data_IF_013381043700
#
_entry.id   IF_013381043700
#
_cell.length_a   1.000
_cell.length_b   1.000
_cell.length_c   1.000
_cell.angle_alpha   90.00
_cell.angle_beta   90.00
_cell.angle_gamma   90.00
#
_symmetry.space_group_name_H-M   'P 1'
#
loop_
_entity.id
_entity.type
_entity.pdbx_description
1 polymer ?
#
# COMPACT_ATOMS: atom_id res chain seq x y z
N UNK A 1 -6.52 19.67 0.87
CA UNK A 1 -4.93 19.73 1.08
C UNK A 1 -4.41 20.66 2.64
N UNK A 2 -3.17 19.99 3.25
CA UNK A 2 -2.71 20.38 4.16
C UNK A 2 -1.34 20.65 3.85
N UNK A 3 -0.84 20.86 2.73
CA UNK A 3 0.82 21.03 2.26
C UNK A 3 0.99 21.47 1.07
N UNK A 4 1.82 22.47 1.40
CA UNK A 4 2.21 23.50 -0.02
C UNK A 4 2.37 23.35 -0.80
N UNK A 5 2.27 23.43 -2.43
CA UNK A 5 2.74 23.01 -3.95
C UNK A 5 4.55 22.71 -3.78
N UNK A 6 5.12 23.61 -3.44
CA UNK A 6 6.81 23.57 -3.09
C UNK A 6 7.26 22.06 -2.04
N UNK A 7 6.31 22.09 -1.00
CA UNK A 7 6.80 21.18 -0.20
C UNK A 7 6.41 19.47 -1.18
N UNK A 8 5.20 19.77 -1.43
CA UNK A 8 4.36 18.65 -2.63
C UNK A 8 5.42 17.84 -3.85
N UNK A 9 5.89 18.69 -4.19
CA UNK A 9 7.32 18.50 -5.13
C UNK A 9 8.09 17.46 -4.61
N UNK A 10 8.58 17.68 -3.72
CA UNK A 10 9.46 17.22 -2.61
C UNK A 10 8.88 16.01 -2.10
N UNK A 11 7.48 15.71 -1.60
CA UNK A 11 7.21 14.62 -0.92
C UNK A 11 7.14 13.54 -2.16
N UNK A 12 6.55 13.83 -3.53
CA UNK A 12 6.71 12.99 -4.40
C UNK A 12 7.66 12.51 -4.86
N UNK A 13 8.69 13.18 -5.02
CA UNK A 13 10.19 12.29 -5.43
C UNK A 13 10.59 11.98 -4.09
N UNK A 14 10.35 12.13 -2.88
CA UNK A 14 10.83 11.27 -1.89
C UNK A 14 10.21 10.01 -2.05
N UNK A 15 8.63 9.65 -2.38
CA UNK A 15 7.86 8.90 -2.42
C UNK A 15 8.33 7.60 -3.08
N UNK A 16 8.31 8.64 -4.52
CA UNK A 16 8.79 7.79 -5.69
C UNK A 16 10.41 6.54 -5.51
N UNK A 17 11.22 7.85 -4.54
CA UNK A 17 12.47 6.85 -3.87
C UNK A 17 12.03 5.58 -2.44
N UNK A 18 11.32 5.91 -2.14
CA UNK A 18 10.74 4.94 -1.05
C UNK A 18 10.17 3.83 -1.33
N UNK A 19 9.45 4.03 -2.30
CA UNK A 19 8.47 3.19 -3.42
C UNK A 19 9.18 1.90 -4.05
N UNK A 20 10.47 2.40 -4.91
CA UNK A 20 11.46 1.88 -5.46
C UNK A 20 12.21 1.07 -4.72
N UNK A 21 12.65 1.58 -3.57
CA UNK A 21 13.71 1.31 -2.55
C UNK A 21 12.62 -0.31 -2.40
N UNK A 22 11.18 -0.12 -1.84
CA UNK A 22 10.46 -1.50 -1.22
C UNK A 22 10.12 -2.45 -2.20
N UNK A 23 10.01 -2.23 -3.88
CA UNK A 23 9.55 -3.02 -4.87
C UNK A 23 11.16 -3.83 -4.48
N UNK A 24 12.07 -2.88 -4.98
CA UNK A 24 13.33 -3.96 -4.98
C UNK A 24 13.64 -4.72 -3.47
N UNK A 25 13.50 -4.28 -2.28
CA UNK A 25 13.12 -4.92 -1.34
C UNK A 25 12.56 -6.42 -1.28
N UNK A 26 11.10 -6.20 -1.38
CA UNK A 26 10.77 -7.12 -1.77
C UNK A 26 10.96 -8.49 -2.79
N UNK A 27 11.24 -8.19 -3.74
CA UNK A 27 12.10 -8.95 -4.39
C UNK A 27 13.63 -9.58 -4.43
N UNK A 28 14.20 -9.13 -3.81
CA UNK A 28 15.23 -10.18 -2.84
C UNK A 28 14.85 -10.19 -1.56
N UNK A 29 13.55 -10.37 -1.00
CA UNK A 29 13.29 -10.62 -0.30
C UNK A 29 12.40 -11.95 -0.31
N UNK A 30 12.53 -12.28 -1.98
CA UNK A 30 10.89 -13.98 -2.48
C UNK A 30 10.18 -13.58 -2.14
N UNK A 31 9.33 -12.32 -1.51
CA UNK A 31 8.27 -12.20 -1.54
C UNK A 31 7.71 -11.98 -2.72
N UNK A 32 6.33 -12.97 -3.16
CA UNK A 32 5.18 -12.67 -4.11
C UNK A 32 4.51 -11.83 -3.75
N UNK A 33 4.37 -10.63 -3.65
CA UNK A 33 2.97 -9.55 -3.44
C UNK A 33 3.47 -8.98 -5.15
N UNK A 34 2.24 -9.58 -5.87
CA UNK A 34 2.47 -10.08 -7.18
C UNK A 34 2.20 -8.54 -8.08
N UNK A 35 1.71 -7.56 -7.52
CA UNK A 35 1.59 -6.29 -8.54
C UNK A 35 2.39 -5.10 -7.30
N UNK A 36 3.28 -5.43 -6.56
CA UNK A 36 3.95 -3.89 -5.95
C UNK A 36 2.80 -3.27 -5.19
N UNK A 37 1.31 -4.22 -4.66
CA UNK A 37 0.62 -2.66 -3.78
C UNK A 37 0.82 -2.42 -2.66
N UNK A 38 1.58 -3.68 -1.81
CA UNK A 38 2.16 -3.07 -0.82
C UNK A 38 3.59 -2.00 -1.08
N UNK A 39 4.23 -2.26 -1.74
CA UNK A 39 5.44 -2.01 -1.73
C UNK A 39 5.01 0.21 -2.26
N UNK A 40 4.34 -0.03 -3.64
CA UNK A 40 3.60 1.24 -3.92
C UNK A 40 2.81 2.43 -2.78
N UNK A 41 1.10 1.12 -2.51
CA UNK A 41 0.56 2.00 -2.26
C UNK A 41 0.83 1.97 -0.57
N UNK A 42 0.95 0.94 -0.15
CA UNK A 42 1.55 0.62 1.65
C UNK A 42 2.61 1.36 1.92
N UNK A 43 3.55 1.32 1.30
CA UNK A 43 5.26 2.00 1.65
C UNK A 43 5.00 3.62 1.24
N UNK A 44 4.44 4.30 0.03
CA UNK A 44 4.20 5.33 -0.32
C UNK A 44 2.96 5.75 0.10
N UNK A 45 1.83 5.23 0.92
CA UNK A 45 0.93 6.03 1.40
C UNK A 45 1.46 6.42 2.87
N UNK A 46 2.41 5.25 3.62
CA UNK A 46 2.98 4.88 4.87
C UNK A 46 4.12 7.18 4.80
N UNK A 47 4.90 6.59 3.91
CA UNK A 47 5.79 8.03 3.76
C UNK A 47 4.79 9.56 3.68
N UNK A 48 3.96 9.22 2.71
CA UNK A 48 3.22 10.55 2.25
C UNK A 48 2.17 10.78 3.83
N UNK A 49 1.99 9.96 4.84
CA UNK A 49 1.22 10.10 6.32
C UNK A 49 1.99 10.92 6.79
N UNK A 50 3.44 10.27 6.91
CA UNK A 50 4.74 10.85 7.58
C UNK A 50 5.29 12.12 7.30
N UNK A 51 5.37 12.56 6.25
CA UNK A 51 5.62 13.73 5.26
C UNK A 51 4.60 14.66 5.53
N UNK A 52 3.23 14.24 5.73
CA UNK A 52 2.37 15.51 6.17
C UNK A 52 2.45 15.73 7.65
N UNK A 53 3.01 14.99 8.43
CA UNK A 53 3.19 15.12 9.97
C UNK A 53 4.45 16.45 9.73
N UNK A 54 5.22 16.17 8.62
CA UNK A 54 6.52 17.16 9.24
C UNK A 54 5.74 18.21 8.03
N UNK A 55 5.31 18.58 7.31
CA UNK A 55 5.36 19.48 6.49
C UNK A 55 3.48 20.07 6.20
N UNK A 56 2.84 19.67 6.77
CA UNK A 56 1.20 20.19 7.08
C UNK A 56 1.67 21.57 7.21
N UNK A 57 0.55 22.72 6.93
CA UNK A 57 0.37 23.82 7.59
C UNK A 57 -1.15 24.45 7.16
N UNK A 58 -1.50 25.23 8.56
CA UNK A 58 -2.41 26.01 8.56
C UNK A 58 -2.99 26.69 7.92
N UNK A 59 -1.79 27.61 7.53
CA UNK A 59 -2.07 28.62 6.05
C UNK A 59 -2.34 28.18 5.52
N UNK A 60 -2.25 26.45 4.61
CA UNK A 60 -3.02 26.00 3.52
C UNK A 60 -4.23 25.43 3.61
N UNK A 61 -4.00 24.55 4.84
CA UNK A 61 -5.41 23.93 5.56
C UNK A 61 -5.85 24.75 7.13
N UNK A 62 -6.72 25.76 7.06
CA UNK A 62 -6.92 26.17 8.20
C UNK A 62 -7.45 25.54 9.12
N UNK A 63 -8.46 24.19 8.70
CA UNK A 63 -8.96 23.52 9.86
C UNK A 63 -8.28 22.21 9.95
N UNK A 64 -6.94 22.42 9.64
CA UNK A 64 -5.47 21.19 10.02
C UNK A 64 -4.70 21.85 11.30
N UNK A 65 -3.66 21.44 10.82
CA UNK A 65 -2.71 22.16 12.02
C UNK A 65 -0.92 21.42 11.33
N UNK A 66 -0.73 22.59 12.06
CA UNK A 66 0.76 22.94 11.20
C UNK A 66 1.61 21.33 11.79
N UNK A 67 2.67 21.14 11.13
CA UNK A 67 3.67 20.24 11.11
C UNK A 67 4.73 20.38 11.71
N UNK A 68 5.97 19.18 11.97
CA UNK A 68 6.97 19.19 12.44
C UNK A 68 8.19 20.86 12.36
N UNK A 69 8.00 21.00 10.86
CA UNK A 69 8.80 22.12 10.28
C UNK A 69 8.40 23.62 11.08
N UNK A 70 6.78 23.63 11.02
CA UNK A 70 6.23 24.77 11.77
C UNK A 70 6.27 24.90 13.32
N UNK A 71 6.87 23.95 13.74
CA UNK A 71 7.35 24.43 15.09
C UNK A 71 6.43 23.00 15.98
N UNK A 72 5.30 22.07 15.45
CA UNK A 72 3.98 21.10 16.03
C UNK A 72 4.56 19.87 15.63
N UNK A 73 5.31 19.70 16.84
CA UNK A 73 6.20 18.05 16.76
C UNK A 73 4.69 17.36 17.45
N UNK A 74 3.71 17.38 18.11
CA UNK A 74 2.68 16.37 18.13
C UNK A 74 2.14 16.30 16.51
N UNK A 75 2.22 17.10 15.74
CA UNK A 75 1.05 16.72 14.72
C UNK A 75 2.46 15.28 13.90
N UNK A 76 3.65 15.65 13.96
CA UNK A 76 4.35 14.28 13.08
C UNK A 76 3.65 12.93 14.08
N UNK A 77 3.72 13.20 15.65
CA UNK A 77 3.27 12.01 16.56
C UNK A 77 2.01 11.38 16.17
N UNK A 78 1.03 12.24 16.10
CA UNK A 78 -0.17 11.69 15.33
C UNK A 78 -0.16 10.98 14.48
N UNK A 79 0.12 11.31 13.39
CA UNK A 79 0.07 10.78 12.18
C UNK A 79 1.49 9.58 12.25
N UNK A 80 2.42 9.72 12.85
CA UNK A 80 3.33 8.29 13.35
C UNK A 80 2.09 7.13 14.08
N UNK A 81 1.52 7.41 14.79
CA UNK A 81 0.62 6.93 15.78
C UNK A 81 -0.53 6.14 15.16
N UNK A 82 -0.92 7.03 14.18
CA UNK A 82 -2.19 7.15 12.66
C UNK A 82 -1.55 5.74 11.84
N UNK A 83 -0.78 6.03 11.56
CA UNK A 83 0.26 5.08 10.54
C UNK A 83 0.35 3.55 11.20
N UNK A 84 1.18 3.22 12.59
CA UNK A 84 1.06 2.35 13.10
C UNK A 84 -0.04 1.79 13.46
N UNK A 85 -1.44 1.99 13.70
CA UNK A 85 -2.73 2.00 13.94
C UNK A 85 -3.42 0.88 12.86
N UNK A 86 -3.02 1.88 11.94
CA UNK A 86 -3.77 1.31 10.51
C UNK A 86 -2.94 -0.05 10.21
N UNK A 87 -1.77 -0.43 9.99
CA UNK A 87 -1.05 -1.28 9.98
C UNK A 87 -1.17 -2.27 10.71
N UNK A 88 -1.16 -2.08 11.85
CA UNK A 88 -1.28 -3.47 12.67
C UNK A 88 -2.61 -4.09 12.27
N UNK A 89 -3.68 -2.82 12.58
CA UNK A 89 -5.43 -3.46 11.97
C UNK A 89 -5.21 -3.81 10.60
N UNK A 90 -5.35 -3.34 9.75
CA UNK A 90 -4.70 -3.76 8.25
C UNK A 90 -3.85 -5.03 8.21
N UNK A 91 -3.07 -5.02 8.69
CA UNK A 91 -2.29 -6.39 8.38
C UNK A 91 -3.13 -7.46 9.71
N UNK A 92 -2.95 -7.48 10.56
CA UNK A 92 -3.91 -8.31 12.01
C UNK A 92 -5.36 -8.77 11.03
N UNK A 93 -6.27 -7.78 10.71
CA UNK A 93 -7.66 -7.83 10.40
C UNK A 93 -7.32 -8.82 8.90
N UNK A 94 -6.62 -8.27 8.14
CA UNK A 94 -6.60 -9.42 6.89
C UNK A 94 -6.03 -10.69 6.94
N UNK A 95 -4.85 -10.96 7.12
CA UNK A 95 -4.56 -11.71 7.63
C UNK A 95 -5.51 -12.90 8.65
N UNK A 96 -6.35 -12.66 9.48
CA UNK A 96 -7.01 -13.19 10.00
C UNK A 96 -8.40 -13.53 9.21
N UNK A 97 -8.85 -12.98 8.01
CA UNK A 97 -9.74 -13.05 7.72
C UNK A 97 -9.01 -14.02 6.37
N UNK A 98 -8.02 -13.71 5.83
CA UNK A 98 -7.47 -14.29 4.78
C UNK A 98 -7.26 -16.05 4.94
N UNK A 99 -6.72 -15.99 6.38
CA UNK A 99 -7.20 -17.18 7.27
C UNK A 99 -7.92 -18.40 7.32
N UNK A 100 -8.88 -17.23 8.14
CA UNK A 100 -10.36 -18.31 8.00
C UNK A 100 -10.52 -18.42 6.43
N UNK A 101 -10.75 -17.89 5.60
CA UNK A 101 -11.39 -18.07 4.26
C UNK A 101 -10.58 -19.56 3.75
N UNK A 102 -8.80 -19.47 4.21
CA UNK A 102 -7.79 -20.53 3.60
C UNK A 102 -8.52 -21.45 3.86
N UNK A 103 -8.44 -21.96 5.30
CA UNK A 103 -9.19 -23.16 6.03
C UNK A 103 -10.35 -23.77 5.79
N UNK A 104 -11.39 -22.67 5.21
CA UNK A 104 -12.69 -23.35 5.23
C UNK A 104 -13.02 -23.70 3.89
N UNK A 105 -12.69 -22.87 2.98
CA UNK A 105 -12.78 -22.92 1.87
C UNK A 105 -11.65 -23.02 0.53
N UNK A 106 -10.56 -22.75 1.06
CA UNK A 106 -9.59 -22.68 0.63
C UNK A 106 -9.40 -21.40 -0.69
N UNK A 107 -8.36 -20.42 -0.28
CA UNK A 107 -7.52 -19.02 -0.71
C UNK A 107 -7.06 -19.41 -2.39
N UNK A 108 -6.23 -20.65 -2.43
CA UNK A 108 -5.53 -20.89 -3.49
C UNK A 108 -6.44 -21.73 -4.82
N UNK A 109 -6.09 -21.90 -6.00
CA UNK A 109 -6.49 -22.99 -7.00
C UNK A 109 -5.39 -23.77 -6.88
N UNK A 110 -5.44 -25.21 -7.24
CA UNK A 110 -5.28 -26.54 -7.69
C UNK A 110 -3.66 -26.04 -8.42
N UNK A 111 -2.65 -26.85 -7.89
CA UNK A 111 -1.21 -26.42 -8.88
C UNK A 111 -1.78 -26.58 -9.97
N UNK A 112 -2.26 -27.87 -10.67
CA UNK A 112 -3.03 -28.07 -12.03
C UNK A 112 -3.77 -26.71 -12.64
N UNK A 113 -4.18 -26.56 -11.96
CA UNK A 113 -4.89 -24.96 -12.13
C UNK A 113 -4.45 -23.60 -12.66
N UNK A 114 -3.78 -23.66 -11.66
CA UNK A 114 -2.46 -22.56 -11.74
C UNK A 114 -1.36 -22.78 -12.87
N UNK A 115 -1.53 -24.19 -13.12
CA UNK A 115 -0.82 -24.43 -14.21
C UNK A 115 -1.23 -24.00 -15.82
N UNK A 116 -2.55 -24.51 -15.42
CA UNK A 116 -3.45 -24.37 -17.03
C UNK A 116 -3.66 -22.65 -17.28
N UNK A 117 -3.71 -21.97 -16.25
CA UNK A 117 -3.98 -20.80 -16.07
C UNK A 117 -5.43 -20.53 -15.47
N UNK A 118 -5.75 -19.36 -15.07
CA UNK A 118 -7.40 -19.16 -13.71
C UNK A 118 -8.14 -18.92 -15.35
N UNK A 119 -8.20 -18.04 -16.47
CA UNK A 119 -8.48 -18.20 -18.19
C UNK A 119 -9.67 -19.42 -17.96
N UNK A 120 -8.62 -20.86 -18.25
CA UNK A 120 -8.97 -21.55 -18.63
C UNK A 120 -9.86 -22.29 -17.07
N UNK A 121 -9.06 -22.48 -16.28
CA UNK A 121 -9.81 -23.30 -15.17
C UNK A 121 -10.94 -22.98 -14.38
N UNK A 122 -11.01 -21.62 -14.49
CA UNK A 122 -12.30 -20.74 -13.70
C UNK A 122 -13.14 -20.23 -14.54
N UNK A 123 -12.76 -19.98 -15.30
CA UNK A 123 -13.82 -18.97 -16.33
C UNK A 123 -14.09 -20.13 -17.82
N UNK A 124 -13.24 -21.12 -18.27
CA UNK A 124 -13.65 -21.71 -19.43
C UNK A 124 -13.40 -21.34 -20.91
N UNK A 125 -12.44 -20.01 -20.93
CA UNK A 125 -11.86 -18.86 -21.90
C UNK A 125 -10.90 -18.85 -21.80
N UNK A 126 -10.42 -18.36 -23.20
CA UNK A 126 -9.00 -18.02 -23.44
C UNK A 126 -8.72 -16.72 -23.85
N UNK A 127 -8.17 -15.73 -23.12
CA UNK A 127 -7.62 -14.23 -23.56
C UNK A 127 -7.58 -13.73 -24.95
N UNK A 128 -6.53 -15.12 -25.31
CA UNK A 128 -6.19 -14.67 -26.80
C UNK A 128 -6.34 -16.08 -27.80
N UNK A 129 -6.87 -16.41 -28.31
CA UNK A 129 -7.26 -17.31 -29.71
C UNK A 129 -8.57 -17.80 -29.97
N UNK A 130 -9.56 -17.33 -29.04
CA UNK A 130 -11.02 -17.76 -29.60
C UNK A 130 -11.36 -18.85 -28.18
N UNK A 131 -12.80 -19.12 -28.36
CA UNK A 131 -13.65 -19.75 -27.31
C UNK A 131 -12.79 -21.25 -27.52
N UNK A 132 -12.81 -22.14 -26.52
CA UNK A 132 -11.96 -23.29 -26.34
C UNK A 132 -13.70 -24.09 -26.83
N UNK A 133 -13.83 -24.55 -28.03
CA UNK A 133 -15.13 -25.84 -28.21
C UNK A 133 -14.33 -26.96 -28.69
#
# INVERSE_FOLDING_TARGET
MSVSSGDTAWILISSALVCHYFMLFRMRRHIDESLDVWAVHGMGGTWGAIATGIFASAAVNSAGADGLLLGNVLQLGKQITAVAAVWIFAFAATWVLAKAVDVTIGLRVSGMEETVGLDIAQHGERTYGGVLR
#
